data_IF_739464399700
#
_entry.id   IF_739464399700
#
_cell.length_a   1.000
_cell.length_b   1.000
_cell.length_c   1.000
_cell.angle_alpha   90.00
_cell.angle_beta   90.00
_cell.angle_gamma   90.00
#
_symmetry.space_group_name_H-M   'P 1'
#
loop_
_entity.id
_entity.type
_entity.pdbx_description
1 polymer ?
#
# COMPACT_ATOMS: atom_id res chain seq x y z
N UNK A 1 17.55 -31.28 26.88
CA UNK A 1 16.65 -31.85 26.50
C UNK A 1 15.52 -30.88 25.65
N UNK A 2 15.91 -30.69 24.43
CA UNK A 2 15.18 -29.43 24.15
C UNK A 2 14.54 -30.27 23.51
N UNK A 3 12.99 -30.40 23.28
CA UNK A 3 11.45 -30.77 23.03
C UNK A 3 11.39 -29.94 21.47
N UNK A 4 12.00 -30.85 20.28
CA UNK A 4 12.08 -30.22 19.12
C UNK A 4 10.30 -30.93 18.94
N UNK A 5 9.54 -29.84 18.93
CA UNK A 5 8.08 -29.87 18.50
C UNK A 5 8.60 -28.44 17.22
N UNK A 6 8.83 -29.90 15.83
CA UNK A 6 8.25 -29.24 14.50
C UNK A 6 7.06 -28.84 14.70
N UNK A 7 6.81 -27.77 15.10
CA UNK A 7 5.69 -26.42 14.58
C UNK A 7 5.38 -26.71 13.34
N UNK A 8 4.10 -27.35 13.01
CA UNK A 8 3.71 -27.74 11.35
C UNK A 8 3.88 -26.12 10.82
N UNK A 9 4.30 -26.31 9.40
CA UNK A 9 4.24 -25.25 8.20
C UNK A 9 2.71 -24.15 8.59
N UNK A 10 1.87 -25.05 9.19
CA UNK A 10 0.22 -24.24 9.06
C UNK A 10 -0.14 -24.25 10.86
N UNK A 11 0.50 -23.69 11.79
CA UNK A 11 0.37 -23.98 12.82
C UNK A 11 -1.04 -23.13 13.12
N UNK A 12 -1.67 -23.12 14.03
CA UNK A 12 -2.96 -22.08 14.52
C UNK A 12 -2.26 -20.25 14.51
N UNK A 13 -0.96 -20.36 15.26
CA UNK A 13 -0.52 -18.79 15.24
C UNK A 13 -0.38 -18.34 13.63
N UNK A 14 0.04 -19.46 13.08
CA UNK A 14 0.57 -18.93 11.54
C UNK A 14 -1.13 -18.82 10.51
N UNK A 15 -2.01 -19.57 10.82
CA UNK A 15 -3.41 -19.51 10.16
C UNK A 15 -3.39 -18.14 10.59
N UNK A 16 -3.63 -17.75 11.53
CA UNK A 16 -4.34 -16.35 12.14
C UNK A 16 -3.83 -15.18 11.38
N UNK A 17 -2.08 -15.38 11.59
CA UNK A 17 -1.69 -14.38 10.96
C UNK A 17 -1.97 -14.34 9.54
N UNK A 18 -1.55 -15.17 8.83
CA UNK A 18 -1.81 -15.50 7.05
C UNK A 18 -3.57 -14.81 6.74
N UNK A 19 -4.66 -14.72 7.64
CA UNK A 19 -5.79 -14.52 7.47
C UNK A 19 -6.21 -13.41 7.99
N UNK A 20 -4.85 -12.51 8.89
CA UNK A 20 -4.97 -11.37 9.20
C UNK A 20 -4.70 -10.58 7.77
N UNK A 21 -3.94 -10.88 6.78
CA UNK A 21 -3.41 -10.36 5.41
C UNK A 21 -4.31 -10.45 4.87
N UNK A 22 -5.22 -12.23 4.67
CA UNK A 22 -6.42 -11.33 4.18
C UNK A 22 -7.30 -10.56 4.39
N UNK A 23 -7.86 -10.34 5.37
CA UNK A 23 -8.60 -9.28 5.79
C UNK A 23 -8.10 -8.01 5.53
N UNK A 24 -7.03 -7.68 6.20
CA UNK A 24 -6.10 -6.68 5.28
C UNK A 24 -6.27 -6.15 4.00
N UNK A 25 -6.32 -7.08 2.99
CA UNK A 25 -6.40 -6.93 1.56
C UNK A 25 -7.95 -6.95 1.05
N UNK A 26 -8.33 -7.27 2.13
CA UNK A 26 -10.42 -6.95 1.61
C UNK A 26 -10.62 -5.39 2.32
N UNK A 27 -9.95 -4.89 3.00
CA UNK A 27 -9.97 -3.26 3.82
C UNK A 27 -9.76 -2.34 2.16
N UNK A 28 -8.21 -3.02 1.98
CA UNK A 28 -7.62 -1.90 0.99
C UNK A 28 -8.31 -2.22 -0.53
N UNK A 29 -8.35 -3.17 -0.76
CA UNK A 29 -9.20 -3.41 -2.09
C UNK A 29 -10.31 -2.13 -1.74
N UNK A 30 -11.48 -2.80 -0.56
CA UNK A 30 -12.32 -2.00 -1.00
C UNK A 30 -13.08 -0.37 -0.97
N UNK A 31 -11.89 -0.02 0.07
CA UNK A 31 -12.25 1.54 0.57
C UNK A 31 -10.99 2.28 -0.28
N UNK A 32 -9.69 1.40 -0.07
CA UNK A 32 -8.41 2.21 -0.89
C UNK A 32 -8.91 2.20 -2.45
N UNK A 33 -9.16 0.93 -2.78
CA UNK A 33 -8.45 0.92 -4.19
C UNK A 33 -10.24 1.08 -5.28
N UNK A 34 -11.39 0.48 -4.52
CA UNK A 34 -12.44 0.18 -5.62
C UNK A 34 -13.48 1.40 -5.47
N UNK A 35 -14.54 1.08 -4.48
CA UNK A 35 -15.73 1.50 -4.25
C UNK A 35 -15.40 2.93 -3.33
N UNK A 36 -14.64 3.55 -2.38
CA UNK A 36 -14.58 5.14 -1.29
C UNK A 36 -14.26 6.57 -2.38
N UNK A 37 -13.50 6.10 -3.74
CA UNK A 37 -13.15 6.69 -4.38
C UNK A 37 -14.44 6.98 -5.59
N UNK A 38 -14.86 5.88 -6.06
CA UNK A 38 -15.49 5.62 -6.77
C UNK A 38 -17.64 6.32 -6.29
N UNK A 39 -17.55 6.31 -4.88
CA UNK A 39 -18.73 6.93 -4.24
C UNK A 39 -18.50 8.44 -3.90
N UNK A 40 -17.60 8.36 -3.41
CA UNK A 40 -17.23 10.07 -3.14
C UNK A 40 -17.33 11.44 -4.43
N UNK A 41 -16.58 10.61 -5.74
CA UNK A 41 -16.22 11.32 -7.05
C UNK A 41 -17.43 11.28 -7.94
N UNK A 42 -17.77 9.95 -8.34
CA UNK A 42 -18.59 9.90 -9.43
C UNK A 42 -20.01 9.76 -8.61
N UNK A 43 -20.38 8.65 -8.01
CA UNK A 43 -21.66 8.88 -7.13
C UNK A 43 -22.47 10.51 -6.55
N UNK A 44 -21.24 10.78 -5.80
CA UNK A 44 -21.68 11.84 -4.53
C UNK A 44 -21.29 13.45 -5.55
N UNK A 45 -20.39 13.04 -6.91
CA UNK A 45 -20.16 14.41 -7.80
C UNK A 45 -19.27 15.12 -7.29
N UNK A 46 -18.18 14.71 -6.50
CA UNK A 46 -17.66 15.81 -5.85
C UNK A 46 -16.00 16.02 -6.16
N UNK A 47 -14.93 16.83 -5.76
CA UNK A 47 -14.09 17.18 -6.52
C UNK A 47 -12.90 16.01 -6.08
N UNK A 48 -12.51 15.21 -7.06
CA UNK A 48 -11.34 14.71 -6.58
C UNK A 48 -10.33 14.76 -5.49
N UNK A 49 -10.14 16.38 -5.20
CA UNK A 49 -9.05 17.06 -4.57
C UNK A 49 -9.77 16.76 -3.04
N UNK A 50 -11.25 16.09 -2.63
CA UNK A 50 -11.36 16.16 -1.25
C UNK A 50 -10.66 14.78 -0.65
N UNK A 51 -10.69 14.08 -1.38
CA UNK A 51 -10.30 12.25 -1.62
C UNK A 51 -8.86 12.70 -1.26
N UNK A 52 -7.93 13.22 -1.91
CA UNK A 52 -6.74 13.57 -2.15
C UNK A 52 -5.92 14.45 -0.63
N UNK A 53 -7.00 15.72 -0.28
CA UNK A 53 -7.03 15.94 1.06
C UNK A 53 -7.04 15.19 2.52
N UNK A 54 -7.65 14.20 2.26
CA UNK A 54 -8.37 13.33 3.22
C UNK A 54 -7.21 12.55 3.30
N UNK A 55 -6.49 11.59 2.45
CA UNK A 55 -5.28 11.02 1.87
C UNK A 55 -4.45 11.50 3.07
N UNK A 56 -4.05 12.96 2.03
CA UNK A 56 -2.79 13.68 3.08
C UNK A 56 -2.67 13.76 4.34
N UNK A 57 -3.90 14.27 4.78
CA UNK A 57 -4.08 14.64 6.26
C UNK A 57 -3.52 13.33 6.86
N UNK A 58 -4.45 12.17 6.41
CA UNK A 58 -4.09 10.79 7.37
C UNK A 58 -2.72 10.66 7.19
N UNK A 59 -1.55 10.65 5.62
CA UNK A 59 -0.41 10.53 5.76
C UNK A 59 0.45 11.65 6.55
N UNK A 60 0.14 12.84 6.85
CA UNK A 60 0.16 13.38 8.11
C UNK A 60 0.15 12.76 9.21
N UNK A 61 -0.63 12.91 9.40
CA UNK A 61 -0.77 12.05 10.82
C UNK A 61 -0.04 10.93 10.63
N UNK A 62 -0.21 10.04 10.28
CA UNK A 62 0.34 8.81 10.48
C UNK A 62 2.19 8.79 10.46
N UNK A 63 2.75 10.02 9.87
CA UNK A 63 4.24 10.39 9.88
C UNK A 63 4.66 10.81 11.11
N UNK A 64 3.44 11.56 11.94
CA UNK A 64 3.65 11.88 13.07
C UNK A 64 3.45 11.05 14.54
N UNK A 65 2.37 10.57 14.28
CA UNK A 65 2.14 9.05 15.04
C UNK A 65 2.79 7.87 15.44
N UNK A 66 3.25 7.31 13.98
CA UNK A 66 3.87 5.88 14.16
C UNK A 66 4.91 5.76 14.61
N UNK A 67 5.79 7.13 14.41
CA UNK A 67 7.15 6.65 15.16
C UNK A 67 6.88 6.53 16.94
N UNK A 68 5.93 7.24 17.39
CA UNK A 68 5.23 7.61 18.83
C UNK A 68 4.84 5.92 19.12
N UNK A 69 3.66 5.56 18.24
CA UNK A 69 3.09 4.27 18.81
C UNK A 69 3.82 3.00 18.63
N UNK A 70 4.80 3.31 17.43
CA UNK A 70 6.06 2.14 17.26
C UNK A 70 6.99 1.84 18.58
N UNK A 71 7.16 3.55 19.28
CA UNK A 71 8.01 3.48 20.73
C UNK A 71 7.06 3.19 22.13
N UNK A 72 5.75 3.63 21.72
CA UNK A 72 4.83 2.86 22.62
C UNK A 72 4.53 0.83 22.74
N UNK A 73 4.68 0.22 21.19
CA UNK A 73 4.82 -0.66 21.55
C UNK A 73 5.88 -1.83 21.88
N UNK A 74 7.03 -1.35 21.89
CA UNK A 74 8.67 -1.32 22.10
C UNK A 74 8.75 -1.41 23.42
N UNK A 75 8.00 0.26 24.14
CA UNK A 75 8.37 -0.01 25.45
C UNK A 75 7.79 -1.14 26.47
N UNK A 76 6.19 -1.52 25.72
CA UNK A 76 5.21 -2.17 26.75
C UNK A 76 5.71 -3.86 26.26
N UNK A 77 6.53 -3.82 25.18
CA UNK A 77 7.25 -5.05 24.35
C UNK A 77 5.90 -5.80 24.10
N UNK A 78 5.04 -5.63 23.14
CA UNK A 78 3.38 -5.82 22.92
C UNK A 78 2.81 -4.85 22.21
N UNK A 79 2.87 -5.51 20.49
CA UNK A 79 2.37 -5.18 19.19
C UNK A 79 0.83 -5.09 19.31
N UNK A 80 0.46 -6.57 19.70
CA UNK A 80 -1.02 -7.14 19.52
C UNK A 80 -1.97 -6.03 20.16
N UNK A 81 -2.11 -5.99 20.98
CA UNK A 81 -3.16 -4.91 21.81
C UNK A 81 -3.50 -3.66 21.16
N UNK A 82 -2.43 -3.33 20.66
CA UNK A 82 -2.60 -2.03 19.48
C UNK A 82 -3.00 -2.27 18.34
N UNK A 83 -2.94 -3.66 17.44
CA UNK A 83 -3.14 -3.85 16.54
C UNK A 83 -4.71 -4.06 16.76
N UNK A 84 -5.21 -4.63 17.91
CA UNK A 84 -6.29 -5.17 17.96
C UNK A 84 -7.34 -3.91 17.84
N UNK A 85 -6.52 -2.66 19.10
CA UNK A 85 -7.58 -1.74 19.47
C UNK A 85 -7.82 -0.68 17.78
N UNK A 86 -6.96 -0.53 16.96
CA UNK A 86 -6.56 0.10 15.61
C UNK A 86 -7.15 -0.86 14.59
N UNK A 87 -7.70 -1.94 14.81
CA UNK A 87 -8.20 -3.19 14.05
C UNK A 87 -9.95 -3.08 14.07
N UNK A 88 -10.27 -3.15 15.66
CA UNK A 88 -11.61 -2.38 15.76
C UNK A 88 -12.46 -1.40 15.64
N UNK A 89 -11.20 -0.38 15.45
CA UNK A 89 -11.98 0.87 15.06
C UNK A 89 -11.75 0.97 13.60
N UNK A 90 -10.71 0.53 12.77
CA UNK A 90 -11.03 0.50 11.12
C UNK A 90 -12.41 -0.26 10.67
N UNK A 91 -12.86 -1.48 11.21
CA UNK A 91 -13.49 -1.84 11.25
C UNK A 91 -15.15 -1.10 11.46
N UNK A 92 -15.53 -0.69 12.50
CA UNK A 92 -16.73 0.16 13.32
C UNK A 92 -16.41 1.42 11.83
N UNK A 93 -15.67 1.81 11.87
CA UNK A 93 -15.49 3.45 11.21
C UNK A 93 -15.87 2.47 9.32
N UNK A 94 -14.89 1.63 8.95
CA UNK A 94 -16.01 1.06 7.59
C UNK A 94 -17.14 0.55 7.41
N UNK A 95 -17.61 -0.16 8.92
CA UNK A 95 -19.34 0.47 8.74
C UNK A 95 -20.31 1.02 8.85
N UNK A 96 -19.63 2.33 9.70
CA UNK A 96 -20.33 3.45 9.24
C UNK A 96 -20.41 4.29 8.33
N UNK A 97 -19.23 3.81 7.29
CA UNK A 97 -19.16 4.33 5.52
C UNK A 97 -20.10 3.69 5.13
N UNK A 98 -21.00 2.57 5.38
CA UNK A 98 -22.17 2.25 4.97
C UNK A 98 -23.12 2.67 5.40
N UNK A 99 -24.02 3.41 6.34
CA UNK A 99 -24.85 4.50 6.57
C UNK A 99 -24.68 5.45 6.70
N UNK A 100 -23.51 6.56 6.49
CA UNK A 100 -23.34 8.02 6.63
C UNK A 100 -23.97 8.36 5.17
N UNK A 101 -24.51 9.65 5.14
CA UNK A 101 -24.91 10.18 4.16
C UNK A 101 -24.53 11.46 3.49
N UNK A 102 -24.02 12.42 4.93
CA UNK A 102 -23.05 13.31 4.75
C UNK A 102 -21.57 13.06 3.77
N UNK A 103 -21.48 14.09 2.62
CA UNK A 103 -19.97 13.80 2.55
C UNK A 103 -18.84 14.19 3.47
N UNK A 104 -19.16 15.23 4.26
CA UNK A 104 -18.05 15.42 4.84
C UNK A 104 -17.70 14.38 6.09
N UNK A 105 -18.84 13.89 6.69
CA UNK A 105 -18.95 12.82 7.83
C UNK A 105 -18.20 11.50 7.32
N UNK A 106 -18.55 11.15 5.75
CA UNK A 106 -17.68 10.43 4.60
C UNK A 106 -15.93 10.15 4.80
N UNK A 107 -15.30 11.31 4.41
CA UNK A 107 -14.75 11.80 4.26
C UNK A 107 -13.58 11.57 5.82
N UNK A 108 -14.58 12.54 6.49
CA UNK A 108 -13.59 12.29 8.08
C UNK A 108 -13.75 10.72 8.68
N UNK A 109 -14.83 10.24 8.42
CA UNK A 109 -15.23 8.43 9.01
C UNK A 109 -14.09 7.55 7.59
N UNK A 110 -13.75 8.16 6.66
CA UNK A 110 -12.93 7.50 5.64
C UNK A 110 -11.18 8.04 6.48
N UNK A 111 -11.21 8.69 6.85
CA UNK A 111 -10.09 9.61 7.39
C UNK A 111 -9.34 8.22 8.24
N UNK A 112 -10.71 8.16 9.54
CA UNK A 112 -10.43 7.43 10.28
C UNK A 112 -9.91 5.64 10.14
N UNK A 113 -11.11 5.94 9.38
CA UNK A 113 -10.90 4.30 8.62
C UNK A 113 -9.41 3.58 8.13
N UNK A 114 -8.99 4.63 7.26
CA UNK A 114 -7.53 4.83 6.40
C UNK A 114 -6.51 4.70 7.97
N UNK A 115 -6.49 5.76 8.60
CA UNK A 115 -5.77 5.76 9.24
C UNK A 115 -5.84 4.68 10.57
N UNK A 116 -6.70 3.99 11.02
CA UNK A 116 -6.94 2.95 11.90
C UNK A 116 -6.19 1.50 11.07
N UNK A 117 -6.34 1.59 10.33
CA UNK A 117 -5.78 0.38 8.76
C UNK A 117 -4.53 0.13 8.64
N UNK A 118 -3.68 1.91 8.54
CA UNK A 118 -2.43 1.68 8.33
C UNK A 118 -1.66 1.58 9.41
N UNK A 119 -2.24 2.10 10.89
CA UNK A 119 -1.74 2.09 12.31
C UNK A 119 -1.79 0.64 12.76
N UNK A 120 -3.04 -0.52 12.37
CA UNK A 120 -2.79 -1.98 12.73
C UNK A 120 -2.09 -2.92 12.05
N UNK A 121 -1.52 -2.52 10.83
CA UNK A 121 -0.77 -2.70 9.72
C UNK A 121 0.62 -2.66 9.71
N UNK A 122 0.95 -1.00 10.64
CA UNK A 122 2.45 -1.14 11.00
C UNK A 122 2.42 -1.99 12.22
N UNK A 123 1.65 -2.40 12.71
CA UNK A 123 1.87 -3.45 14.37
C UNK A 123 1.64 -5.23 13.65
N UNK A 124 1.31 -4.82 13.00
CA UNK A 124 1.03 -7.09 12.25
C UNK A 124 2.35 -7.23 11.56
N UNK A 125 3.06 -6.63 11.15
CA UNK A 125 4.63 -7.43 10.31
C UNK A 125 5.31 -7.47 11.31
N UNK A 126 5.91 -7.08 12.79
CA UNK A 126 6.21 -7.53 13.90
C UNK A 126 5.78 -8.91 14.32
N UNK A 127 4.77 -9.35 14.23
CA UNK A 127 4.12 -10.61 14.95
C UNK A 127 4.39 -11.58 13.86
N UNK A 128 5.10 -11.64 12.83
CA UNK A 128 5.66 -12.26 11.99
C UNK A 128 6.67 -12.90 12.52
N UNK A 129 7.67 -12.57 13.43
CA UNK A 129 8.64 -12.85 14.76
C UNK A 129 8.02 -13.77 15.24
N UNK A 130 6.94 -13.58 16.43
CA UNK A 130 6.16 -14.37 16.93
C UNK A 130 5.77 -15.28 16.67
N UNK A 131 5.24 -15.70 15.29
CA UNK A 131 4.44 -17.03 14.87
C UNK A 131 5.51 -18.10 14.26
N UNK A 132 6.50 -17.16 13.13
CA UNK A 132 7.21 -17.82 12.57
C UNK A 132 8.99 -17.80 12.87
N UNK A 133 9.58 -19.19 12.99
CA UNK A 133 11.09 -18.93 13.45
C UNK A 133 11.81 -18.37 12.24
N UNK A 134 12.99 -17.69 12.45
CA UNK A 134 13.50 -16.76 11.09
C UNK A 134 13.83 -17.89 10.40
N UNK A 135 14.44 -19.20 10.01
CA UNK A 135 14.18 -20.00 8.98
C UNK A 135 13.12 -19.83 8.05
N UNK A 136 11.56 -20.08 8.69
CA UNK A 136 10.68 -19.80 7.76
C UNK A 136 9.75 -18.19 7.97
N UNK A 137 9.97 -17.27 8.21
CA UNK A 137 9.56 -16.39 8.14
C UNK A 137 9.34 -15.43 6.59
N UNK A 138 10.74 -16.20 5.84
CA UNK A 138 10.15 -16.06 4.24
C UNK A 138 8.85 -16.23 3.73
N UNK A 139 8.90 -17.81 3.72
CA UNK A 139 8.11 -18.74 3.10
C UNK A 139 6.32 -18.53 3.89
N UNK A 140 6.90 -18.34 5.56
CA UNK A 140 5.48 -17.54 5.78
C UNK A 140 4.60 -16.46 5.52
N UNK A 141 5.73 -15.21 5.29
CA UNK A 141 5.39 -14.18 5.10
C UNK A 141 5.00 -13.93 3.19
N UNK A 142 5.46 -14.76 2.36
CA UNK A 142 4.50 -15.05 0.89
C UNK A 142 3.46 -16.01 1.00
N UNK A 143 3.54 -17.03 1.79
CA UNK A 143 1.90 -17.16 2.10
C UNK A 143 0.85 -16.37 2.26
N UNK A 144 1.41 -15.25 3.31
CA UNK A 144 0.40 -14.30 3.82
C UNK A 144 0.23 -13.41 2.55
N UNK A 145 1.17 -13.14 1.66
CA UNK A 145 0.85 -12.05 0.56
C UNK A 145 -0.13 -12.59 -0.78
N UNK A 146 0.30 -14.13 -0.75
CA UNK A 146 -0.70 -14.82 -1.98
C UNK A 146 -2.19 -15.15 -1.20
N UNK A 147 -2.36 -15.11 -0.02
CA UNK A 147 -3.47 -15.42 0.39
C UNK A 147 -4.29 -14.05 0.57
N UNK A 148 -3.66 -13.10 0.72
CA UNK A 148 -3.87 -11.58 0.90
C UNK A 148 -4.24 -11.32 -0.66
N UNK A 149 -4.02 -12.26 -1.67
CA UNK A 149 -4.18 -11.36 -3.17
C UNK A 149 -5.68 -12.06 -3.15
N UNK A 150 -6.00 -13.58 -2.44
CA UNK A 150 -7.11 -14.30 -2.94
C UNK A 150 -8.21 -13.18 -1.87
N UNK A 151 -7.68 -12.20 -0.91
CA UNK A 151 -8.77 -11.50 -0.20
C UNK A 151 -9.21 -10.09 -0.98
N UNK A 152 -8.67 -9.78 -1.82
CA UNK A 152 -8.61 -8.64 -3.00
C UNK A 152 -9.91 -9.62 -3.87
N UNK A 153 -10.10 -10.86 -4.35
CA UNK A 153 -10.36 -11.52 -5.51
C UNK A 153 -11.63 -11.92 -4.66
N UNK A 154 -11.87 -12.48 -3.47
CA UNK A 154 -12.92 -13.12 -2.62
C UNK A 154 -13.66 -11.56 -2.11
N UNK A 155 -13.83 -10.33 -2.34
CA UNK A 155 -14.26 -9.03 -1.82
C UNK A 155 -14.56 -8.76 -2.74
N UNK A 156 -14.08 -8.41 -4.18
CA UNK A 156 -14.49 -8.59 -5.77
C UNK A 156 -15.62 -9.15 -5.67
N UNK A 157 -15.75 -10.67 -5.50
CA UNK A 157 -16.22 -11.88 -6.03
C UNK A 157 -17.80 -11.63 -5.51
N UNK A 158 -17.76 -11.08 -4.27
CA UNK A 158 -18.69 -11.10 -2.97
C UNK A 158 -19.46 -10.21 -2.75
N UNK A 159 -18.38 -8.54 -2.73
CA UNK A 159 -18.73 -7.54 -2.54
C UNK A 159 -19.79 -6.45 -3.60
N UNK A 160 -18.78 -7.43 -5.18
CA UNK A 160 -18.99 -6.55 -6.05
C UNK A 160 -20.46 -6.82 -7.08
N UNK A 161 -20.84 -8.41 -6.31
CA UNK A 161 -22.47 -8.40 -6.41
C UNK A 161 -23.43 -7.48 -5.57
N UNK A 162 -23.22 -6.80 -4.60
CA UNK A 162 -24.18 -6.31 -3.47
C UNK A 162 -23.86 -4.55 -3.71
N UNK A 163 -22.57 -4.42 -4.28
CA UNK A 163 -21.87 -3.22 -4.62
C UNK A 163 -22.16 -2.97 -6.17
N UNK A 164 -23.57 -2.37 -6.92
CA UNK A 164 -23.58 -2.61 -8.04
C UNK A 164 -23.57 -0.77 -8.06
N UNK A 165 -23.68 -0.50 -9.76
CA UNK A 165 -23.58 0.69 -10.44
C UNK A 165 -24.30 1.78 -9.78
N UNK A 166 -24.13 2.90 -9.09
CA UNK A 166 -25.10 3.85 -7.99
C UNK A 166 -25.40 3.34 -6.64
N UNK A 167 -24.48 2.26 -6.33
CA UNK A 167 -24.88 1.78 -5.17
C UNK A 167 -23.59 1.37 -4.59
N UNK A 168 -22.33 1.70 -4.89
CA UNK A 168 -20.75 1.87 -4.31
C UNK A 168 -21.07 1.44 -2.36
N UNK A 169 -21.76 2.76 -1.73
CA UNK A 169 -21.83 2.57 -0.31
C UNK A 169 -22.12 1.19 0.00
N UNK A 170 -23.06 0.17 -0.64
CA UNK A 170 -22.88 -1.16 -0.12
C UNK A 170 -22.42 -2.01 0.37
N UNK A 171 -20.69 -1.65 -0.11
CA UNK A 171 -19.73 -2.53 -0.02
C UNK A 171 -18.94 -2.44 1.13
N UNK A 172 -19.42 -1.02 2.10
CA UNK A 172 -18.51 -0.69 3.65
C UNK A 172 -18.94 -1.89 4.14
N UNK A 173 -20.18 -2.30 4.48
CA UNK A 173 -20.63 -3.28 5.61
C UNK A 173 -20.25 -4.06 5.17
N UNK A 174 -20.93 -5.22 4.18
CA UNK A 174 -19.74 -6.74 4.49
C UNK A 174 -18.57 -6.89 4.54
N UNK A 175 -18.04 -5.39 4.14
CA UNK A 175 -16.25 -5.09 3.92
C UNK A 175 -15.51 -5.51 5.48
N UNK A 176 -16.64 -4.60 5.93
CA UNK A 176 -16.23 -4.55 7.73
C UNK A 176 -16.63 -5.73 8.18
N UNK A 177 -17.21 -6.12 8.05
CA UNK A 177 -18.15 -8.24 8.56
C UNK A 177 -16.67 -8.61 7.77
N UNK A 178 -16.59 -8.82 6.87
CA UNK A 178 -15.04 -9.77 6.16
C UNK A 178 -14.13 -8.96 7.19
N UNK A 179 -14.00 -8.37 7.30
CA UNK A 179 -12.56 -7.36 8.04
C UNK A 179 -12.53 -8.17 9.23
N UNK A 180 -13.64 -7.85 10.39
CA UNK A 180 -13.65 -8.83 11.84
C UNK A 180 -13.28 -10.41 11.50
N UNK A 181 -14.53 -11.11 11.12
CA UNK A 181 -14.16 -12.37 10.75
C UNK A 181 -12.79 -13.17 10.49
N UNK A 182 -12.16 -12.42 9.85
CA UNK A 182 -10.86 -12.73 9.28
C UNK A 182 -10.20 -12.35 10.37
N UNK A 183 -9.81 -11.38 10.71
CA UNK A 183 -8.98 -10.85 11.93
C UNK A 183 -9.07 -11.82 13.06
N UNK A 184 -10.35 -12.26 13.45
CA UNK A 184 -10.38 -12.72 14.95
C UNK A 184 -9.69 -14.33 15.12
N UNK A 185 -9.10 -14.56 14.10
CA UNK A 185 -8.37 -15.70 14.14
C UNK A 185 -6.82 -15.29 14.68
N UNK A 186 -6.07 -13.97 14.20
CA UNK A 186 -5.43 -13.43 14.89
C UNK A 186 -5.55 -12.72 16.48
N UNK A 187 -6.31 -12.99 16.95
CA UNK A 187 -6.80 -11.74 17.63
C UNK A 187 -6.44 -13.46 19.02
N UNK A 188 -7.40 -14.34 19.00
CA UNK A 188 -7.29 -15.40 19.62
C UNK A 188 -6.36 -16.63 19.87
N UNK A 189 -5.32 -16.77 18.25
CA UNK A 189 -4.55 -17.86 18.20
C UNK A 189 -3.25 -17.08 18.52
N UNK A 190 -3.25 -15.85 18.21
CA UNK A 190 -1.88 -15.04 18.21
C UNK A 190 -1.00 -14.88 19.35
N UNK A 191 -0.30 -16.08 20.37
CA UNK A 191 -0.15 -15.37 21.39
C UNK A 191 1.44 -14.54 22.18
N UNK A 192 1.41 -13.63 22.27
CA UNK A 192 2.40 -12.30 22.31
C UNK A 192 2.91 -12.39 23.50
N UNK A 193 4.32 -12.69 24.06
CA UNK A 193 4.65 -12.49 25.13
C UNK A 193 5.42 -11.25 25.29
N UNK A 194 5.19 -10.95 26.37
CA UNK A 194 6.27 -9.74 26.52
C UNK A 194 7.86 -9.98 26.45
N UNK A 195 7.91 -9.01 25.76
CA UNK A 195 9.51 -9.04 24.86
C UNK A 195 9.80 -8.05 25.31
N UNK A 196 11.18 -7.34 26.44
CA UNK A 196 11.45 -6.00 26.20
C UNK A 196 13.23 -6.13 26.26
N UNK A 197 13.02 -5.32 24.86
CA UNK A 197 14.67 -4.94 24.34
C UNK A 197 15.35 -3.76 25.13
N UNK A 198 16.02 -3.48 25.79
CA UNK A 198 16.92 -2.55 26.72
C UNK A 198 17.55 -1.62 25.61
N UNK A 199 17.40 -1.83 23.88
CA UNK A 199 18.50 -1.41 23.38
C UNK A 199 17.02 -0.73 22.71
N UNK A 200 16.05 -1.42 22.25
CA UNK A 200 15.10 -0.91 21.49
C UNK A 200 14.15 0.13 22.57
N UNK A 201 13.86 0.16 23.79
CA UNK A 201 13.55 1.02 25.04
C UNK A 201 14.30 1.80 24.51
N UNK A 202 16.15 2.33 24.82
CA UNK A 202 16.66 3.88 24.71
C UNK A 202 16.69 4.09 23.17
N UNK A 203 16.20 3.36 21.96
CA UNK A 203 15.82 4.22 20.45
C UNK A 203 14.46 4.36 21.15
N UNK A 204 13.52 4.09 21.37
CA UNK A 204 11.63 4.26 21.67
C UNK A 204 12.06 5.73 22.36
N UNK A 205 13.04 5.65 23.57
CA UNK A 205 12.86 7.18 24.31
C UNK A 205 13.12 8.61 23.11
N UNK A 206 13.67 8.71 22.20
CA UNK A 206 13.74 9.81 21.12
C UNK A 206 13.92 9.43 20.22
N UNK A 207 12.09 9.24 19.73
CA UNK A 207 11.99 8.83 18.38
C UNK A 207 11.97 9.70 16.86
N UNK A 208 12.00 11.02 17.33
CA UNK A 208 12.17 11.67 16.20
C UNK A 208 13.36 12.76 16.68
N UNK A 209 14.69 12.34 16.93
CA UNK A 209 16.18 12.79 17.05
C UNK A 209 16.65 11.19 16.24
N UNK A 210 16.32 10.15 16.69
CA UNK A 210 16.58 9.39 15.84
C UNK A 210 16.37 9.34 14.69
N UNK A 211 14.91 9.33 14.32
CA UNK A 211 14.69 9.79 12.62
C UNK A 211 15.62 10.84 12.17
N UNK A 212 15.61 11.74 12.56
CA UNK A 212 16.31 13.12 11.86
C UNK A 212 17.43 12.55 11.87
N UNK A 213 18.26 11.96 12.74
CA UNK A 213 19.64 10.96 12.58
C UNK A 213 19.89 10.31 11.64
N UNK A 214 18.79 9.62 10.96
CA UNK A 214 18.57 8.43 9.81
C UNK A 214 18.46 9.22 8.92
N UNK A 215 17.74 9.88 8.60
CA UNK A 215 17.38 10.91 7.25
C UNK A 215 18.40 11.79 6.95
N UNK A 216 19.03 12.12 8.00
CA UNK A 216 20.69 13.10 7.52
C UNK A 216 22.14 12.27 7.39
N UNK A 217 21.92 10.24 7.23
CA UNK A 217 22.69 10.18 7.27
C UNK A 217 22.12 9.37 5.91
N UNK A 218 21.16 8.75 5.90
CA UNK A 218 20.67 8.04 4.63
C UNK A 218 20.85 9.09 3.52
N UNK A 219 20.79 10.81 3.65
CA UNK A 219 21.24 11.48 2.20
C UNK A 219 22.26 11.62 1.64
N UNK A 220 23.76 10.80 2.58
CA UNK A 220 24.64 10.68 2.55
C UNK A 220 25.18 9.14 1.92
N UNK A 221 24.39 8.32 1.84
CA UNK A 221 24.33 7.22 1.54
C UNK A 221 23.74 6.53 0.38
N UNK A 222 24.43 5.24 -0.50
CA UNK A 222 23.06 5.10 -1.58
C UNK A 222 21.83 4.54 -1.47
N UNK A 223 21.83 4.18 -0.42
CA UNK A 223 20.04 4.11 -0.16
C UNK A 223 19.17 4.86 -0.30
N UNK A 224 19.69 5.93 0.74
CA UNK A 224 19.17 7.37 0.58
C UNK A 224 18.50 7.90 -0.88
N UNK A 225 19.05 7.09 -2.29
CA UNK A 225 18.95 7.84 -3.38
C UNK A 225 17.45 7.09 -3.56
N UNK A 226 17.56 5.69 -3.32
CA UNK A 226 16.78 4.86 -3.54
C UNK A 226 15.29 4.83 -2.79
N UNK A 227 15.16 5.87 -1.77
CA UNK A 227 14.26 6.03 -0.57
C UNK A 227 14.13 6.98 -1.09
N UNK A 228 14.36 8.32 -1.67
CA UNK A 228 14.45 9.77 -2.56
C UNK A 228 13.74 8.91 -3.65
N UNK A 229 14.06 7.92 -4.85
CA UNK A 229 13.30 7.74 -5.82
C UNK A 229 12.29 6.99 -5.87
N UNK A 230 12.56 5.92 -4.85
CA UNK A 230 10.83 5.78 -4.30
C UNK A 230 9.42 6.54 -3.71
N UNK A 231 9.79 7.23 -2.84
CA UNK A 231 9.16 8.79 -3.09
C UNK A 231 7.98 8.83 -4.22
N UNK A 232 8.68 9.05 -5.47
CA UNK A 232 8.42 9.67 -6.67
C UNK A 232 7.38 8.54 -6.97
N UNK A 233 8.08 7.18 -7.14
CA UNK A 233 7.93 6.16 -8.36
C UNK A 233 6.56 5.25 -7.25
N UNK A 234 6.55 5.05 -6.54
CA UNK A 234 5.62 4.05 -5.15
C UNK A 234 4.32 4.99 -5.15
N UNK A 235 4.38 6.31 -5.08
CA UNK A 235 3.59 7.33 -4.82
C UNK A 235 2.87 7.30 -6.32
N UNK A 236 3.46 7.53 -7.55
CA UNK A 236 3.03 7.50 -8.89
C UNK A 236 2.23 6.73 -9.15
N UNK A 237 2.42 5.37 -8.91
CA UNK A 237 1.72 3.90 -9.07
C UNK A 237 0.72 3.69 -8.13
N UNK A 238 0.90 3.85 -6.99
CA UNK A 238 -0.34 3.77 -6.31
C UNK A 238 -1.15 4.74 -6.32
N UNK A 239 -1.06 6.03 -6.52
CA UNK A 239 -2.06 7.03 -6.26
C UNK A 239 -3.04 6.21 -8.15
N UNK A 240 -2.24 5.87 -8.98
CA UNK A 240 -3.09 5.38 -10.03
C UNK A 240 -3.99 4.30 -10.07
N UNK A 241 -3.18 3.27 -8.93
CA UNK A 241 -4.23 2.42 -8.41
C UNK A 241 -5.60 2.82 -7.70
N UNK A 242 -5.38 3.78 -6.70
CA UNK A 242 -6.24 4.16 -5.72
C UNK A 242 -7.09 5.00 -6.86
N UNK A 243 -6.83 5.67 -8.10
CA UNK A 243 -7.91 6.33 -9.06
C UNK A 243 -8.36 5.45 -10.16
N UNK A 244 -8.00 4.18 -10.46
CA UNK A 244 -8.10 4.04 -11.86
C UNK A 244 -9.34 3.20 -11.89
N UNK A 245 -10.15 3.19 -10.67
CA UNK A 245 -11.82 3.01 -10.96
C UNK A 245 -12.52 4.12 -11.50
N UNK A 246 -12.20 6.11 -10.83
CA UNK A 246 -12.65 7.22 -11.50
C UNK A 246 -11.86 7.23 -12.96
N UNK A 247 -10.89 6.99 -13.48
CA UNK A 247 -10.10 7.03 -14.21
C UNK A 247 -10.85 6.25 -15.78
N UNK A 248 -11.17 4.96 -15.39
CA UNK A 248 -11.60 4.40 -16.42
C UNK A 248 -13.32 4.09 -16.51
N UNK A 249 -13.51 5.35 -15.84
CA UNK A 249 -15.12 5.65 -15.73
C UNK A 249 -15.15 6.85 -16.59
N UNK A 250 -14.17 8.03 -16.69
CA UNK A 250 -14.28 9.05 -17.48
C UNK A 250 -13.77 8.85 -18.66
N UNK A 251 -12.69 7.61 -19.01
CA UNK A 251 -11.85 7.35 -20.18
C UNK A 251 -12.02 6.73 -20.84
N UNK A 252 -12.57 5.46 -20.37
CA UNK A 252 -13.03 3.86 -21.07
C UNK A 252 -14.56 3.99 -20.88
N UNK A 253 -15.64 4.64 -20.33
CA UNK A 253 -16.84 4.83 -20.53
C UNK A 253 -17.19 3.25 -19.62
N UNK A 254 -15.63 2.77 -18.63
CA UNK A 254 -15.87 1.41 -18.13
C UNK A 254 -17.48 0.84 -16.79
N UNK A 255 -18.07 0.23 -17.04
CA UNK A 255 -19.50 0.12 -16.18
C UNK A 255 -18.33 -0.58 -14.50
N UNK A 256 -19.79 -0.42 -13.66
CA UNK A 256 -18.86 -0.91 -12.59
C UNK A 256 -18.47 -2.69 -12.77
N UNK A 257 -18.58 -3.42 -13.25
CA UNK A 257 -18.32 -5.11 -13.74
C UNK A 257 -17.27 -5.17 -14.85
N UNK A 258 -17.17 -4.24 -15.69
CA UNK A 258 -16.19 -4.42 -16.84
C UNK A 258 -14.79 -3.79 -15.08
N UNK A 259 -14.59 -2.49 -14.78
CA UNK A 259 -14.10 -2.16 -13.39
C UNK A 259 -13.54 -3.33 -12.69
N UNK A 260 -14.60 -4.63 -12.05
CA UNK A 260 -14.35 -5.34 -11.09
C UNK A 260 -13.33 -6.42 -12.07
N UNK A 261 -13.94 -6.50 -13.22
CA UNK A 261 -12.98 -7.58 -14.36
C UNK A 261 -11.60 -7.05 -14.09
N UNK A 262 -11.68 -5.59 -14.84
CA UNK A 262 -10.39 -5.04 -15.08
C UNK A 262 -9.30 -5.20 -13.53
N UNK A 263 -9.76 -4.89 -12.45
CA UNK A 263 -8.98 -4.98 -11.59
C UNK A 263 -8.74 -6.60 -11.02
N UNK A 264 -9.85 -7.42 -11.11
CA UNK A 264 -9.01 -9.20 -11.09
C UNK A 264 -7.97 -9.29 -11.89
N UNK A 265 -8.13 -9.18 -13.19
CA UNK A 265 -7.09 -9.20 -13.91
C UNK A 265 -5.72 -8.65 -13.47
N UNK A 266 -6.07 -7.36 -13.01
CA UNK A 266 -4.53 -6.66 -13.01
C UNK A 266 -4.28 -7.22 -11.08
N UNK A 267 -5.15 -8.01 -10.70
CA UNK A 267 -4.36 -8.28 -9.29
C UNK A 267 -3.53 -9.45 -9.78
N UNK A 268 -4.50 -10.35 -10.28
CA UNK A 268 -3.73 -11.72 -10.47
C UNK A 268 -2.54 -11.23 -11.64
N UNK A 269 -2.72 -10.47 -12.43
CA UNK A 269 -0.88 -10.03 -13.25
C UNK A 269 -0.31 -9.15 -12.16
N UNK A 270 -0.49 -9.00 -11.30
CA UNK A 270 0.26 -8.32 -10.09
C UNK A 270 0.69 -9.54 -9.31
N UNK A 271 0.26 -10.50 -9.00
CA UNK A 271 0.92 -11.69 -8.44
C UNK A 271 2.13 -12.41 -9.34
N UNK A 272 1.30 -13.00 -10.55
CA UNK A 272 2.50 -13.17 -11.22
C UNK A 272 4.13 -12.10 -11.76
N UNK A 273 3.59 -11.20 -11.57
CA UNK A 273 4.24 -10.06 -11.28
C UNK A 273 5.40 -10.00 -10.29
N UNK A 274 5.15 -10.01 -9.29
CA UNK A 274 5.96 -10.33 -8.20
C UNK A 274 6.69 -11.48 -8.00
N UNK A 275 5.73 -12.63 -8.53
CA UNK A 275 6.76 -13.86 -8.86
C UNK A 275 8.14 -14.13 -9.36
N UNK A 276 7.55 -13.52 -10.83
CA UNK A 276 8.42 -13.42 -11.92
C UNK A 276 9.20 -12.43 -11.66
N UNK A 277 9.12 -11.13 -11.99
CA UNK A 277 10.23 -9.99 -10.84
C UNK A 277 11.06 -10.68 -10.15
N UNK A 278 10.94 -11.07 -8.93
CA UNK A 278 11.89 -11.65 -8.21
C UNK A 278 12.96 -12.63 -8.27
N UNK A 279 12.47 -14.00 -9.26
CA UNK A 279 13.07 -15.13 -10.01
C UNK A 279 13.93 -13.88 -10.89
N UNK A 280 13.58 -13.27 -11.58
CA UNK A 280 14.61 -12.12 -12.51
C UNK A 280 15.64 -11.29 -11.78
N UNK A 281 14.73 -11.06 -10.50
CA UNK A 281 16.37 -10.39 -9.97
C UNK A 281 17.27 -10.97 -9.09
N UNK A 282 16.60 -12.36 -9.01
CA UNK A 282 18.09 -13.24 -8.76
C UNK A 282 19.33 -13.61 -10.03
N UNK A 283 18.94 -13.72 -10.96
CA UNK A 283 19.70 -13.51 -12.07
C UNK A 283 20.28 -12.43 -12.49
N UNK A 284 19.46 -11.26 -12.64
CA UNK A 284 20.12 -9.85 -13.29
C UNK A 284 20.10 -8.89 -12.51
N UNK A 285 19.94 -9.07 -10.94
CA UNK A 285 20.32 -8.46 -10.15
C UNK A 285 18.68 -7.34 -10.13
N UNK A 286 18.27 -6.92 -8.52
CA UNK A 286 17.22 -6.32 -8.61
C UNK A 286 16.96 -4.75 -9.11
N UNK A 287 18.25 -4.22 -9.05
CA UNK A 287 18.74 -2.59 -9.58
C UNK A 287 18.20 -2.93 -11.13
N UNK A 288 18.77 -3.88 -12.25
CA UNK A 288 17.83 -3.79 -13.05
C UNK A 288 16.47 -4.19 -13.69
N UNK A 289 16.11 -5.09 -12.72
CA UNK A 289 14.48 -5.19 -12.65
C UNK A 289 13.39 -3.95 -12.72
N UNK A 290 13.75 -3.31 -11.14
CA UNK A 290 13.22 -2.09 -10.64
C UNK A 290 13.18 -0.94 -11.58
N UNK A 291 14.83 -1.01 -12.36
CA UNK A 291 14.58 0.00 -13.75
C UNK A 291 13.89 -0.34 -15.05
N UNK A 292 13.58 -1.71 -15.15
CA UNK A 292 13.33 -1.83 -16.46
C UNK A 292 11.90 -1.64 -16.35
N UNK A 293 11.09 -2.56 -14.69
CA UNK A 293 9.28 -2.23 -14.73
C UNK A 293 9.31 -1.49 -14.44
N UNK A 294 10.48 0.13 -13.98
CA UNK A 294 9.55 1.58 -14.22
C UNK A 294 9.56 2.02 -15.34
N UNK A 295 10.71 1.80 -16.33
CA UNK A 295 10.66 1.99 -17.80
C UNK A 295 9.13 1.67 -18.42
N UNK A 296 8.76 0.69 -18.02
CA UNK A 296 7.61 -0.38 -18.56
C UNK A 296 6.44 0.87 -18.07
N UNK A 297 6.28 0.28 -16.82
CA UNK A 297 5.11 1.65 -16.63
C UNK A 297 4.92 3.12 -17.09
N UNK A 298 6.08 4.36 -16.81
CA UNK A 298 6.33 4.92 -17.66
C UNK A 298 5.67 5.21 -19.06
N UNK A 299 5.76 3.81 -19.75
CA UNK A 299 5.58 3.72 -21.23
C UNK A 299 4.33 3.83 -21.05
N UNK A 300 3.74 3.26 -20.08
CA UNK A 300 2.06 2.38 -20.05
C UNK A 300 1.57 3.68 -19.51
N UNK A 301 1.67 4.46 -18.65
CA UNK A 301 1.21 5.58 -17.90
C UNK A 301 0.90 6.75 -19.48
N UNK A 302 2.08 6.92 -20.19
CA UNK A 302 2.01 7.64 -21.68
C UNK A 302 1.32 7.31 -22.39
N UNK A 303 0.94 6.01 -22.61
CA UNK A 303 0.15 5.71 -23.50
C UNK A 303 -1.65 5.53 -23.06
N UNK A 304 -1.45 5.24 -22.23
CA UNK A 304 -2.69 5.07 -21.09
C UNK A 304 -3.35 6.93 -21.58
N UNK A 305 -2.82 7.92 -20.67
CA UNK A 305 -2.96 9.64 -21.06
C UNK A 305 -3.14 10.12 -22.07
N UNK A 306 -2.18 9.11 -23.32
CA UNK A 306 -3.11 9.40 -25.09
C UNK A 306 -4.09 8.66 -25.24
N UNK A 307 -4.73 8.21 -24.73
CA UNK A 307 -5.85 7.12 -25.14
C UNK A 307 -6.79 7.36 -24.94
N UNK A 308 -8.27 7.36 -24.90
CA UNK A 308 -9.83 7.25 -24.70
C UNK A 308 -10.28 5.95 -24.93
N UNK A 309 -9.51 5.01 -25.32
CA UNK A 309 -9.71 3.29 -25.92
C UNK A 309 -9.99 2.64 -24.63
N UNK A 310 -11.18 1.92 -24.12
CA UNK A 310 -11.81 1.11 -23.44
C UNK A 310 -10.57 -0.40 -23.77
N UNK A 311 -10.49 -0.86 -24.86
CA UNK A 311 -9.74 -1.69 -25.47
C UNK A 311 -8.26 -1.44 -24.65
N UNK A 312 -7.73 -0.67 -25.33
CA UNK A 312 -6.51 -0.07 -24.73
C UNK A 312 -6.20 -0.34 -23.03
N UNK A 313 -7.04 0.02 -22.51
CA UNK A 313 -7.31 0.45 -20.67
C UNK A 313 -6.99 -1.21 -20.48
N UNK A 314 -7.96 -2.21 -20.98
CA UNK A 314 -7.87 -3.60 -20.86
C UNK A 314 -6.18 -4.33 -20.85
N UNK A 315 -5.41 -3.29 -21.81
CA UNK A 315 -4.60 -4.28 -21.62
C UNK A 315 -3.30 -3.72 -20.42
N UNK A 316 -3.28 -2.46 -20.83
CA UNK A 316 -2.52 -1.66 -19.96
C UNK A 316 -2.89 -1.69 -18.28
N UNK A 317 -4.12 -2.07 -17.57
CA UNK A 317 -4.37 -2.37 -16.49
C UNK A 317 -3.46 -3.48 -16.04
N UNK A 318 -3.68 -4.58 -16.40
CA UNK A 318 -2.99 -5.79 -16.03
C UNK A 318 -1.28 -5.01 -16.05
N UNK A 319 -0.72 -4.73 -17.19
CA UNK A 319 0.66 -4.49 -17.26
C UNK A 319 1.16 -3.46 -15.89
N UNK A 320 0.35 -2.61 -15.23
CA UNK A 320 0.22 -1.55 -14.30
C UNK A 320 0.24 -2.58 -13.01
N UNK A 321 -0.66 -3.87 -12.94
CA UNK A 321 -0.69 -4.85 -11.69
C UNK A 321 0.54 -5.66 -11.71
N UNK A 322 1.11 -6.07 -13.03
CA UNK A 322 2.63 -6.73 -13.21
C UNK A 322 3.85 -5.46 -12.63
N UNK A 323 3.37 -4.24 -12.71
CA UNK A 323 4.94 -3.24 -12.44
C UNK A 323 4.39 -2.95 -11.06
N UNK A 324 3.16 -2.92 -10.11
CA UNK A 324 2.89 -3.17 -9.06
C UNK A 324 3.73 -4.00 -8.23
N UNK A 325 3.38 -5.11 -8.47
CA UNK A 325 3.74 -6.60 -8.09
C UNK A 325 5.20 -6.77 -7.99
N UNK A 326 5.91 -6.73 -9.14
CA UNK A 326 7.30 -6.67 -9.62
C UNK A 326 7.84 -5.61 -8.83
N UNK A 327 7.66 -4.44 -8.49
CA UNK A 327 7.97 -3.28 -7.47
C UNK A 327 7.70 -3.77 -6.00
N UNK A 328 7.04 -4.27 -5.42
CA UNK A 328 6.79 -4.75 -4.34
C UNK A 328 7.26 -5.80 -4.07
N UNK A 329 7.75 -6.28 -5.12
CA UNK A 329 8.49 -7.54 -4.39
C UNK A 329 10.21 -7.27 -4.21
N UNK A 330 10.60 -6.47 -5.69
CA UNK A 330 12.09 -6.57 -5.65
C UNK A 330 12.66 -5.37 -4.97
N UNK A 331 11.61 -4.49 -4.79
CA UNK A 331 12.37 -3.38 -4.20
C UNK A 331 12.96 -3.20 -3.04
N UNK A 332 12.13 -3.88 -2.08
CA UNK A 332 12.88 -4.37 -0.92
C UNK A 332 13.91 -5.04 -0.45
N UNK A 333 14.42 -6.22 -1.68
CA UNK A 333 15.20 -6.65 -1.81
C UNK A 333 16.44 -5.96 -2.43
N UNK A 334 16.06 -4.86 -3.09
CA UNK A 334 17.00 -3.67 -3.86
C UNK A 334 17.94 -2.99 -2.62
N UNK A 335 16.92 -3.09 -1.57
CA UNK A 335 17.10 -2.01 -0.27
C UNK A 335 18.14 -2.56 0.37
N UNK A 336 17.71 -3.64 0.73
CA UNK A 336 18.42 -4.70 1.56
C UNK A 336 20.02 -5.00 1.28
N UNK A 337 20.56 -5.02 -0.01
CA UNK A 337 21.64 -5.24 -0.74
C UNK A 337 22.48 -3.70 -0.67
N UNK A 338 21.72 -2.84 -0.28
CA UNK A 338 22.55 -1.07 -0.24
C UNK A 338 22.44 -0.62 1.19
N UNK A 339 21.77 -1.66 2.22
CA UNK A 339 22.06 -1.30 4.01
C UNK A 339 23.03 -2.28 4.31
N UNK A 340 23.89 -1.93 5.51
CA UNK A 340 24.01 -2.47 6.14
C UNK A 340 23.56 -2.99 7.63
N UNK A 341 24.13 -5.02 7.53
CA UNK A 341 23.15 -5.57 8.75
C UNK A 341 22.73 -4.51 9.73
N UNK A 342 23.72 -4.01 10.22
CA UNK A 342 23.68 -3.75 11.81
C UNK A 342 22.37 -2.30 12.16
N UNK A 343 22.28 -1.88 10.70
CA UNK A 343 21.15 -0.96 10.35
C UNK A 343 19.76 -1.24 10.19
N UNK A 344 19.64 -2.61 9.45
CA UNK A 344 18.99 -2.70 8.65
C UNK A 344 17.13 -2.16 9.03
N UNK A 345 16.59 -2.11 10.62
CA UNK A 345 15.87 -1.58 11.21
C UNK A 345 15.40 -0.54 10.95
N UNK A 346 16.58 0.84 11.66
CA UNK A 346 16.30 2.08 11.02
C UNK A 346 15.95 2.80 9.71
N UNK A 347 16.64 1.88 8.27
CA UNK A 347 16.48 2.49 7.29
C UNK A 347 15.59 1.49 6.90
N UNK A 348 14.59 0.58 7.18
CA UNK A 348 13.63 0.12 6.79
C UNK A 348 12.50 0.76 6.99
N UNK A 349 12.28 1.12 8.58
CA UNK A 349 11.33 2.17 9.22
C UNK A 349 11.43 3.63 8.32
N UNK A 350 12.50 4.16 8.14
CA UNK A 350 12.75 5.12 7.35
C UNK A 350 11.87 5.12 5.36
N UNK A 351 12.21 4.15 5.35
CA UNK A 351 12.01 3.43 3.61
C UNK A 351 10.21 3.28 3.87
N UNK A 352 9.82 2.66 4.97
CA UNK A 352 8.03 2.29 5.01
C UNK A 352 7.49 4.27 5.58
N UNK A 353 8.46 4.56 6.27
CA UNK A 353 7.72 6.29 6.71
C UNK A 353 7.55 7.19 5.27
N UNK A 354 8.40 6.86 4.76
CA UNK A 354 8.61 7.48 3.15
C UNK A 354 7.35 7.34 2.19
N UNK A 355 7.33 5.65 1.92
CA UNK A 355 6.01 5.28 1.42
C UNK A 355 4.63 6.02 2.17
N UNK A 356 4.59 6.00 3.42
CA UNK A 356 3.18 6.79 3.89
C UNK A 356 3.21 8.19 3.56
N UNK A 357 4.23 8.82 3.63
CA UNK A 357 4.50 10.30 3.35
C UNK A 357 4.26 10.29 1.99
N UNK A 358 4.67 9.63 0.50
CA UNK A 358 4.44 10.04 -0.30
C UNK A 358 2.97 9.40 -1.08
N UNK A 359 2.44 8.82 -0.59
CA UNK A 359 0.91 8.00 -0.86
C UNK A 359 -0.22 9.29 -0.05
N UNK A 360 0.20 10.57 0.19
CA UNK A 360 -0.82 11.81 0.24
C UNK A 360 -0.20 12.65 -0.75
N UNK A 361 1.19 13.11 -1.05
CA UNK A 361 1.39 13.78 -2.12
C UNK A 361 0.53 13.62 -3.47
N UNK A 362 0.41 12.26 -3.77
CA UNK A 362 0.14 11.82 -5.38
C UNK A 362 -1.33 12.10 -5.22
N UNK A 363 -2.17 11.32 -4.62
CA UNK A 363 -3.52 12.05 -4.50
C UNK A 363 -4.02 13.62 -4.23
N UNK A 364 -3.28 14.30 -3.85
CA UNK A 364 -3.67 15.05 -3.16
C UNK A 364 -3.19 16.59 -4.62
N UNK A 365 -1.68 16.21 -4.83
CA UNK A 365 -1.12 16.93 -5.95
C UNK A 365 -0.99 16.59 -7.54
N UNK A 366 -0.49 15.65 -7.51
CA UNK A 366 -0.12 14.80 -8.67
C UNK A 366 -1.76 14.64 -9.57
N UNK A 367 -3.06 14.19 -8.48
CA UNK A 367 -4.40 14.00 -9.05
C UNK A 367 -5.18 15.30 -8.84
N UNK A 368 -5.42 14.94 -7.89
CA UNK A 368 -6.06 16.12 -7.20
C UNK A 368 -6.60 17.45 -7.55
N UNK A 369 -4.70 17.68 -7.49
CA UNK A 369 -4.35 19.37 -7.74
C UNK A 369 -4.62 19.35 -8.92
N UNK A 370 -4.19 18.77 -9.92
CA UNK A 370 -4.09 18.53 -11.46
C UNK A 370 -5.41 18.85 -12.07
N UNK A 371 -6.03 18.10 -11.49
CA UNK A 371 -7.84 17.55 -12.12
C UNK A 371 -8.25 19.17 -11.62
N UNK A 372 -8.54 19.72 -10.59
CA UNK A 372 -9.04 21.14 -9.84
C UNK A 372 -8.14 21.86 -10.86
N UNK A 373 -7.26 22.01 -10.82
CA UNK A 373 -6.32 23.47 -11.96
C UNK A 373 -6.73 23.26 -12.86
N UNK A 374 -6.74 21.96 -14.59
CA UNK A 374 -7.10 21.98 -15.53
C UNK A 374 -8.58 22.15 -15.29
N UNK A 375 -9.74 21.70 -14.31
CA UNK A 375 -10.99 22.35 -14.76
C UNK A 375 -11.33 23.51 -14.47
N UNK A 376 -10.76 24.14 -13.44
CA UNK A 376 -11.60 25.25 -12.71
C UNK A 376 -11.05 26.63 -13.02
N UNK A 377 -9.76 26.51 -13.49
CA UNK A 377 -8.70 27.66 -13.98
C UNK A 377 -8.46 27.97 -15.75
N UNK A 378 -8.39 26.00 -16.18
CA UNK A 378 -7.99 26.28 -17.76
C UNK A 378 -9.43 25.68 -18.56
N UNK A 379 -10.35 25.28 -17.67
CA UNK A 379 -11.75 25.17 -18.28
C UNK A 379 -11.91 23.99 -19.20
N UNK A 380 -10.99 22.72 -18.83
CA UNK A 380 -10.79 21.41 -19.60
C UNK A 380 -11.94 20.46 -19.34
N UNK A 381 -11.92 19.58 -19.60
CA UNK A 381 -13.16 18.60 -19.48
C UNK A 381 -12.60 17.58 -18.76
N UNK A 382 -13.65 17.55 -17.63
CA UNK A 382 -13.03 15.97 -16.84
C UNK A 382 -12.09 15.02 -17.37
N UNK A 383 -12.73 14.72 -18.64
CA UNK A 383 -12.02 13.51 -19.36
C UNK A 383 -10.34 13.63 -19.40
N UNK A 384 -10.21 15.32 -20.09
CA UNK A 384 -9.32 15.53 -20.34
C UNK A 384 -7.59 15.85 -19.31
N UNK A 385 -8.89 16.70 -18.39
CA UNK A 385 -8.15 16.29 -17.14
C UNK A 385 -7.58 15.16 -16.17
N UNK A 386 -8.32 13.98 -16.42
CA UNK A 386 -7.54 12.87 -16.27
C UNK A 386 -6.61 12.44 -16.63
N UNK A 387 -6.52 12.62 -18.17
CA UNK A 387 -5.58 12.50 -19.12
C UNK A 387 -4.42 13.20 -18.66
N UNK A 388 -4.33 14.33 -18.33
CA UNK A 388 -3.05 14.85 -18.23
C UNK A 388 -3.07 14.90 -16.67
N UNK A 389 -3.33 14.40 -15.34
CA UNK A 389 -2.85 14.08 -14.55
C UNK A 389 -2.24 12.41 -14.80
N UNK A 390 -2.95 11.57 -15.27
CA UNK A 390 -1.74 10.25 -15.55
C UNK A 390 -0.01 10.84 -16.03
N UNK A 391 -0.29 11.87 -17.37
CA UNK A 391 0.84 12.50 -17.68
C UNK A 391 1.82 12.89 -16.67
N UNK A 392 1.06 13.17 -15.66
CA UNK A 392 1.75 14.22 -14.28
C UNK A 392 2.49 12.85 -13.15
N UNK A 393 1.67 12.02 -13.53
CA UNK A 393 2.40 10.53 -12.64
C UNK A 393 3.18 10.09 -13.11
N UNK A 394 3.14 9.72 -14.96
CA UNK A 394 4.07 9.38 -15.18
C UNK A 394 5.62 10.21 -15.58
N UNK A 395 5.77 11.66 -15.24
CA UNK A 395 6.34 12.06 -14.67
C UNK A 395 7.24 12.19 -13.12
N UNK A 396 6.17 11.74 -12.25
CA UNK A 396 6.56 11.94 -10.64
C UNK A 396 7.50 10.13 -11.39
N UNK A 397 6.65 9.04 -12.03
CA UNK A 397 7.98 8.10 -11.75
C UNK A 397 9.15 7.82 -12.85
N UNK A 398 9.45 8.76 -14.08
CA UNK A 398 10.34 9.39 -14.50
C UNK A 398 11.52 10.23 -13.51
N UNK A 399 10.93 11.16 -12.76
CA UNK A 399 11.52 11.67 -11.63
C UNK A 399 12.66 10.13 -10.96
N UNK A 400 11.59 9.66 -10.44
CA UNK A 400 12.44 8.38 -9.57
C UNK A 400 13.14 7.34 -10.38
N UNK A 401 12.66 7.47 -11.66
CA UNK A 401 13.64 6.61 -12.58
C UNK A 401 15.18 6.69 -12.67
N UNK A 402 15.12 8.55 -12.74
CA UNK A 402 16.14 9.27 -13.09
C UNK A 402 17.00 9.29 -11.90
N UNK A 403 16.35 9.39 -10.83
CA UNK A 403 17.38 9.41 -9.44
C UNK A 403 17.45 8.10 -9.84
N UNK A 404 16.90 7.07 -9.69
CA UNK A 404 17.51 5.83 -9.41
C UNK A 404 18.74 5.04 -10.11
N UNK A 405 18.42 5.29 -11.52
CA UNK A 405 19.64 5.15 -12.92
C UNK A 405 21.18 5.52 -12.36
N UNK A 406 21.97 6.31 -11.50
CA UNK A 406 23.15 5.95 -11.32
C UNK A 406 23.81 5.06 -9.68
N UNK A 407 22.23 4.60 -9.62
CA UNK A 407 23.02 3.61 -8.47
C UNK A 407 23.86 2.43 -8.83
N UNK A 408 24.19 1.51 -7.98
CA UNK A 408 24.93 0.35 -8.28
C UNK A 408 23.87 -0.61 -7.75
N UNK A 409 24.26 -2.05 -8.14
CA UNK A 409 24.03 -2.86 -7.28
C UNK A 409 24.86 -3.75 -6.03
N UNK A 410 25.84 -3.33 -6.40
CA UNK A 410 26.84 -3.57 -5.50
C UNK A 410 27.17 -2.67 -4.29
N UNK A 411 26.82 -3.35 -2.90
CA UNK A 411 27.85 -2.30 -2.21
C UNK A 411 28.94 -1.67 -2.46
N UNK A 412 29.47 -0.37 -2.03
CA UNK A 412 30.66 0.03 -2.57
C UNK A 412 31.27 -0.82 -0.97
N UNK A 413 32.20 -1.35 -1.55
CA UNK A 413 33.22 -1.64 -0.52
C UNK A 413 33.77 -0.62 -0.10
N UNK A 414 33.90 -0.46 1.22
CA UNK A 414 33.91 0.96 2.16
C UNK A 414 35.87 0.46 1.85
N UNK A 415 36.37 1.65 1.11
CA UNK A 415 37.63 1.50 1.57
C UNK A 415 38.23 2.04 2.99
#
# INVERSE_FOLDING_TARGET
MEEHHGRRLLSRPVIGWVLYDFANTIFSFVVVTRYFNDWIIEERGQPDIYVGLMVAAVSVALVVTLPLIGALADRHGRHKPILIAFTLLCVVATGLLGVVKSVLLALIVGAIATYAFNTSDSQYHPLLAVVAPERRRARVSGIGVAVGFLGSLTALALIGSVATDGHAQRAFLPAAALFIVFALPLFFWVRERREVDAAAQRAAARPFAQLAATVRRARREPHGRLILARFFYVDAIATVIQFMTVYARRTGDFDGTEINILLAVATVAALLGAVGASLLAERVGPRRVVLWTLAVTIVVLVIGAGTGSSALLWVLGPIIGISLGSLSAVDRVFLLRLVPAERRGEDFALYAMVGKLSSGFGPLVLWGGTILALTELAGFSKFDASRAAIFVLAGAACVGYVILRPLSDAPRAVA
#
